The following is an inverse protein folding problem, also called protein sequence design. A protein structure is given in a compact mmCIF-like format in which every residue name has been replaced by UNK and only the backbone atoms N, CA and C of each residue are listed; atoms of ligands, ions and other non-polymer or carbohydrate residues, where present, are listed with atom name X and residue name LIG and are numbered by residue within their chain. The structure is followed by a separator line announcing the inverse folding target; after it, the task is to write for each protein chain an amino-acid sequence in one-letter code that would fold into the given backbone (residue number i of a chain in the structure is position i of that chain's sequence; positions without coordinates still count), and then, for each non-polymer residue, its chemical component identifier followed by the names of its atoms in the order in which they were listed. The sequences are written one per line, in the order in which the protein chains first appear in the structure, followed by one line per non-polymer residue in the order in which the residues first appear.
data_IF_140290749491
#
_entry.id   IF_140290749491
#
_cell.length_a   1.000
_cell.length_b   1.000
_cell.length_c   1.000
_cell.angle_alpha   90.00
_cell.angle_beta   90.00
_cell.angle_gamma   90.00
#
_symmetry.space_group_name_H-M   'P 1'
#
loop_
_entity.id
_entity.type
_entity.pdbx_description
1 polymer ?
#
# COMPACT_ATOMS: atom_id res chain seq x y z
N UNK A 1 12.54 14.23 13.54
CA UNK A 1 12.22 13.66 14.89
C UNK A 1 10.49 13.39 14.94
N UNK A 2 10.28 14.34 15.36
CA UNK A 2 8.46 14.23 15.78
C UNK A 2 7.46 13.91 15.22
N UNK A 3 8.35 14.24 13.36
CA UNK A 3 7.05 13.30 12.19
C UNK A 3 7.21 12.34 12.22
N UNK A 4 8.68 11.40 12.48
CA UNK A 4 8.78 9.68 12.12
C UNK A 4 8.03 9.26 13.27
N UNK A 5 8.16 9.53 14.47
CA UNK A 5 7.08 9.13 15.91
C UNK A 5 5.85 9.33 15.71
N UNK A 6 5.49 10.18 15.25
CA UNK A 6 3.81 10.73 15.33
C UNK A 6 3.57 9.66 13.75
N UNK A 7 4.21 9.13 12.97
CA UNK A 7 3.91 8.80 11.97
C UNK A 7 3.18 9.79 10.74
N UNK A 8 3.52 11.30 10.43
CA UNK A 8 3.08 12.32 9.83
C UNK A 8 3.88 12.06 8.62
N UNK A 9 5.21 11.71 9.02
CA UNK A 9 6.17 10.80 7.78
C UNK A 9 6.04 9.34 8.41
N UNK A 10 5.97 8.78 7.61
CA UNK A 10 6.14 7.16 7.63
C UNK A 10 5.83 6.75 6.25
N UNK A 11 7.27 4.98 6.03
CA UNK A 11 7.10 4.55 5.24
C UNK A 11 6.53 2.90 5.00
N UNK A 12 6.14 2.77 3.78
CA UNK A 12 5.40 0.80 3.66
C UNK A 12 7.15 0.10 3.78
N UNK A 13 6.77 -0.89 4.69
CA UNK A 13 8.42 -1.47 5.60
C UNK A 13 9.79 -1.33 5.78
N UNK A 14 9.50 0.13 6.66
CA UNK A 14 10.05 0.93 7.09
C UNK A 14 11.79 0.06 8.16
N UNK A 15 12.53 -0.16 7.85
CA UNK A 15 13.89 -0.73 8.15
C UNK A 15 14.36 0.25 9.67
N UNK A 16 13.60 1.72 10.29
CA UNK A 16 14.10 2.21 11.20
C UNK A 16 12.93 1.64 12.29
N UNK A 17 13.89 2.02 13.45
CA UNK A 17 12.78 1.41 14.69
C UNK A 17 12.12 2.38 15.30
N UNK A 18 12.54 3.98 14.64
CA UNK A 18 11.83 5.05 15.05
C UNK A 18 10.65 5.47 14.20
N UNK A 19 10.10 4.70 13.02
CA UNK A 19 9.11 4.57 12.42
C UNK A 19 7.83 3.92 12.92
N UNK A 20 7.00 4.88 12.85
CA UNK A 20 5.34 4.79 13.43
C UNK A 20 4.77 3.07 13.10
N UNK A 21 5.45 2.39 11.43
CA UNK A 21 4.78 1.96 10.63
C UNK A 21 3.36 0.88 10.45
N UNK A 22 3.04 2.51 10.25
CA UNK A 22 0.87 2.18 10.31
C UNK A 22 0.79 2.07 8.86
N UNK A 23 1.96 2.20 7.98
CA UNK A 23 1.23 2.95 6.74
C UNK A 23 1.81 1.18 5.54
N UNK A 24 0.78 0.70 4.54
CA UNK A 24 0.84 -0.49 3.59
C UNK A 24 0.94 0.33 2.41
N UNK A 25 1.35 0.44 1.73
CA UNK A 25 1.73 0.19 0.27
C UNK A 25 1.06 -0.79 -0.67
N UNK A 26 0.60 -0.41 -1.67
CA UNK A 26 0.00 -1.86 -2.65
C UNK A 26 -0.09 -0.83 -3.92
N UNK A 27 -0.24 -1.96 -5.55
CA UNK A 27 -0.53 -1.60 -6.53
C UNK A 27 -2.01 -1.35 -7.05
N UNK A 28 -2.07 -0.81 -7.54
CA UNK A 28 -3.54 -0.32 -8.61
C UNK A 28 -3.39 -1.32 -9.22
N UNK A 29 -4.80 -1.38 -10.16
CA UNK A 29 -5.13 -2.17 -11.39
C UNK A 29 -4.03 -2.14 -12.64
N UNK A 30 -3.79 -0.86 -12.44
CA UNK A 30 -2.61 -0.54 -13.18
C UNK A 30 -0.91 -0.41 -13.03
N UNK A 31 -1.12 -0.81 -11.67
CA UNK A 31 0.48 -1.23 -11.43
C UNK A 31 1.21 0.28 -10.88
N UNK A 32 0.52 1.05 -10.52
CA UNK A 32 0.39 2.82 -10.03
C UNK A 32 0.24 2.31 -8.02
N UNK A 33 1.65 2.80 -7.97
CA UNK A 33 1.76 2.74 -6.40
C UNK A 33 0.91 3.48 -5.46
N UNK A 34 -0.20 2.67 -4.32
CA UNK A 34 -1.01 3.29 -3.12
C UNK A 34 -1.17 2.70 -2.42
N UNK A 35 -1.61 3.28 -1.16
CA UNK A 35 -1.48 3.64 0.19
C UNK A 35 -3.04 2.52 0.44
N UNK A 36 -2.66 1.05 0.83
CA UNK A 36 -3.50 0.40 1.43
C UNK A 36 -4.25 0.97 3.06
N UNK A 37 -3.37 1.07 3.13
CA UNK A 37 -3.44 1.75 4.99
C UNK A 37 -2.41 2.78 4.97
N UNK A 38 -2.72 4.05 5.98
CA UNK A 38 -2.45 5.52 5.78
C UNK A 38 -1.75 5.80 7.13
N UNK A 39 -1.86 4.65 7.90
CA UNK A 39 -1.57 5.51 9.44
C UNK A 39 -1.88 6.93 9.67
N UNK A 40 -1.12 7.64 10.20
CA UNK A 40 -1.24 9.32 10.48
C UNK A 40 -0.28 9.88 9.51
N UNK A 41 -0.58 9.08 7.84
CA UNK A 41 -0.30 10.63 6.90
C UNK A 41 -0.99 11.57 6.93
N UNK A 42 -0.87 12.77 6.47
CA UNK A 42 -1.51 14.05 7.05
C UNK A 42 -2.30 14.16 5.19
N UNK A 43 -3.27 13.19 4.64
CA UNK A 43 -3.63 13.36 3.36
C UNK A 43 -5.18 13.72 3.88
N UNK A 44 -5.45 15.03 3.33
CA UNK A 44 -6.78 15.14 3.11
C UNK A 44 -7.91 14.08 3.09
N UNK A 45 -8.97 13.92 3.32
CA UNK A 45 -10.45 12.76 2.94
C UNK A 45 -10.34 12.48 1.42
N UNK A 46 -10.00 13.98 0.48
CA UNK A 46 -10.27 13.16 -1.05
C UNK A 46 -9.27 12.66 -1.79
N UNK A 47 -8.00 12.79 -1.13
CA UNK A 47 -6.50 12.23 -1.74
C UNK A 47 -6.77 10.49 -1.04
N UNK A 48 -7.31 10.48 -0.03
CA UNK A 48 -7.47 9.27 0.67
C UNK A 48 -8.42 8.34 -0.28
N UNK A 49 -9.62 8.93 -0.46
CA UNK A 49 -10.86 8.24 -1.30
C UNK A 49 -9.95 8.24 -3.11
N UNK A 50 -9.37 8.78 -3.24
CA UNK A 50 -8.76 8.29 -4.71
C UNK A 50 -8.07 7.51 -4.38
N UNK A 51 -7.06 7.13 -3.45
CA UNK A 51 -6.39 5.72 -3.41
C UNK A 51 -7.16 4.38 -3.11
N UNK A 52 -8.06 5.11 -2.49
CA UNK A 52 -8.88 3.61 -1.80
C UNK A 52 -9.85 3.09 -3.27
N UNK A 53 -10.12 4.18 -3.90
CA UNK A 53 -11.15 4.10 -5.00
C UNK A 53 -10.17 3.31 -5.89
N UNK A 54 -8.95 3.62 -6.43
CA UNK A 54 -8.06 2.85 -7.06
C UNK A 54 -7.63 1.34 -7.13
N UNK A 55 -7.78 1.21 -5.45
CA UNK A 55 -7.20 0.15 -4.71
C UNK A 55 -8.74 -1.01 -4.77
N UNK A 56 -9.75 -0.60 -4.57
CA UNK A 56 -11.09 -0.86 -5.15
C UNK A 56 -11.40 -1.34 -6.37
N UNK A 57 -11.12 -0.49 -7.70
CA UNK A 57 -11.26 -1.28 -8.89
C UNK A 57 -10.40 -2.54 -8.81
N UNK A 58 -8.88 -2.64 -8.27
CA UNK A 58 -8.32 -3.78 -8.36
C UNK A 58 -9.15 -4.99 -7.73
N UNK A 59 -9.31 -4.62 -6.30
CA UNK A 59 -9.93 -5.73 -5.71
C UNK A 59 -11.31 -6.56 -6.28
N UNK A 60 -12.14 -5.69 -7.36
CA UNK A 60 -13.51 -5.93 -7.95
C UNK A 60 -12.72 -7.01 -9.35
N UNK A 61 -11.57 -6.06 -9.80
CA UNK A 61 -10.92 -6.87 -11.21
C UNK A 61 -10.48 -8.42 -10.56
N UNK A 62 -9.60 -8.75 -9.70
CA UNK A 62 -9.40 -9.85 -9.17
C UNK A 62 -10.04 -10.51 -8.15
N UNK A 63 -11.30 -10.33 -7.69
CA UNK A 63 -12.49 -10.78 -7.00
C UNK A 63 -11.85 -10.97 -5.71
N UNK A 64 -10.91 -10.25 -4.90
CA UNK A 64 -10.19 -10.52 -3.49
C UNK A 64 -10.27 -9.04 -2.72
N UNK A 65 -10.06 -9.53 -1.65
CA UNK A 65 -10.07 -8.23 -0.53
C UNK A 65 -8.25 -8.06 -0.96
N UNK A 66 -8.22 -6.86 -0.76
CA UNK A 66 -6.79 -6.17 -0.82
C UNK A 66 -6.46 -5.76 0.48
N UNK A 67 -5.41 -6.74 0.94
CA UNK A 67 -4.46 -6.69 2.26
C UNK A 67 -3.23 -6.88 2.18
N UNK A 68 -2.83 -7.11 3.47
CA UNK A 68 -0.90 -7.03 3.69
C UNK A 68 -0.77 -7.99 2.66
N UNK A 69 -1.28 -9.52 2.73
CA UNK A 69 -0.48 -10.19 1.76
C UNK A 69 -0.56 -9.93 0.50
N UNK A 70 -1.42 -8.90 -0.19
CA UNK A 70 -1.35 -8.86 -1.32
C UNK A 70 -0.45 -7.76 -1.55
N UNK A 71 0.04 -6.85 -1.25
CA UNK A 71 1.03 -5.74 -0.81
C UNK A 71 2.49 -6.80 -0.63
N UNK A 72 2.47 -7.58 -0.39
CA UNK A 72 4.11 -8.92 -0.38
C UNK A 72 3.87 -9.39 -1.84
N UNK A 73 2.86 -9.60 -2.04
CA UNK A 73 2.83 -10.23 -3.68
C UNK A 73 3.30 -9.29 -4.24
N UNK A 74 3.43 -7.85 -4.67
CA UNK A 74 3.00 -6.87 -5.40
C UNK A 74 4.93 -6.68 -4.72
N UNK A 75 5.08 -6.81 -3.81
CA UNK A 75 7.15 -7.03 -3.39
C UNK A 75 7.37 -7.58 -3.91
N UNK A 76 7.14 -9.08 -4.52
CA UNK A 76 7.85 -10.19 -5.11
C UNK A 76 8.00 -10.24 -6.02
N UNK A 77 6.75 -9.60 -6.52
CA UNK A 77 6.15 -9.29 -8.37
C UNK A 77 7.25 -8.99 -8.96
N UNK A 78 8.42 -8.16 -8.32
CA UNK A 78 9.35 -8.34 -9.51
C UNK A 78 10.62 -9.16 -9.67
N UNK A 79 10.58 -9.95 -8.61
CA UNK A 79 11.63 -10.78 -8.43
C UNK A 79 11.25 -11.77 -9.54
N UNK A 80 10.00 -12.12 -9.66
CA UNK A 80 9.03 -13.07 -10.45
C UNK A 80 8.87 -12.52 -12.45
N UNK A 81 9.49 -11.23 -12.77
CA UNK A 81 9.53 -10.78 -13.96
C UNK A 81 7.94 -9.74 -13.82
N UNK A 82 7.40 -9.61 -13.15
CA UNK A 82 5.93 -9.26 -12.75
C UNK A 82 5.85 -7.80 -11.88
N UNK A 83 4.98 -6.71 -12.41
CA UNK A 83 4.99 -5.78 -12.31
C UNK A 83 3.90 -5.52 -10.93
N UNK A 84 2.80 -6.16 -11.55
CA UNK A 84 1.56 -6.77 -9.97
C UNK A 84 1.69 -8.04 -9.83
N UNK A 85 1.33 -8.21 -8.91
CA UNK A 85 1.67 -9.48 -7.64
C UNK A 85 0.12 -10.28 -8.04
N UNK A 86 0.33 -11.35 -8.42
CA UNK A 86 -1.28 -11.96 -9.13
C UNK A 86 -0.82 -13.51 -7.98
N UNK A 87 -2.11 -13.46 -7.80
CA UNK A 87 -2.71 -14.62 -6.61
C UNK A 87 -2.15 -15.95 -7.27
N UNK A 88 -1.18 -16.25 -6.34
CA UNK A 88 -1.06 -17.59 -6.44
C UNK A 88 -2.40 -18.50 -7.10
N UNK A 89 -1.93 -19.77 -7.76
CA UNK A 89 -3.14 -20.54 -8.16
C UNK A 89 -3.02 -21.81 -7.17
#
# INVERSE_FOLDING_TARGET
VKAMETGVIDSPFPINMHAKDEVVGIRDLNGACRYLEFGNLPFSEDIKDFHRAKVAQRAAAERREMNYYVSLEDFWAISKGQLIGKPSK
#
